data_IF_283377794812
#
_entry.id   IF_283377794812
#
_cell.length_a   1.000
_cell.length_b   1.000
_cell.length_c   1.000
_cell.angle_alpha   90.00
_cell.angle_beta   90.00
_cell.angle_gamma   90.00
#
_symmetry.space_group_name_H-M   'P 1'
#
loop_
_entity.id
_entity.type
_entity.pdbx_description
1 polymer ?
#
# COMPACT_ATOMS: atom_id res chain seq x y z
N UNK A 1 45.34 46.33 17.16
CA UNK A 1 45.24 46.18 18.33
C UNK A 1 43.64 46.66 18.50
N UNK A 2 43.21 47.67 18.47
CA UNK A 2 41.54 48.52 19.29
C UNK A 2 40.83 48.06 18.84
N UNK A 3 40.55 47.63 17.00
CA UNK A 3 39.75 47.07 16.66
C UNK A 3 39.32 45.81 16.78
N UNK A 4 40.43 44.69 16.75
CA UNK A 4 39.90 43.61 17.76
C UNK A 4 39.12 43.02 18.47
N UNK A 5 39.84 44.27 19.97
CA UNK A 5 39.61 44.17 21.22
C UNK A 5 37.77 44.54 20.97
N UNK A 6 37.30 45.50 20.28
CA UNK A 6 36.00 45.75 19.93
C UNK A 6 35.23 44.73 19.57
N UNK A 7 35.58 43.91 18.62
CA UNK A 7 34.40 42.88 18.43
C UNK A 7 34.83 42.05 19.07
N UNK A 8 35.74 41.69 19.90
CA UNK A 8 35.87 40.58 20.93
C UNK A 8 34.59 41.23 21.83
N UNK A 9 34.62 42.49 22.30
CA UNK A 9 33.64 42.96 23.65
C UNK A 9 32.01 42.77 22.91
N UNK A 10 32.27 43.39 21.81
CA UNK A 10 30.71 43.01 21.04
C UNK A 10 30.26 41.75 20.81
N UNK A 11 30.92 40.62 20.48
CA UNK A 11 30.29 39.23 21.11
C UNK A 11 30.19 39.02 22.25
N UNK A 12 30.93 39.30 22.94
CA UNK A 12 30.37 39.12 24.74
C UNK A 12 29.22 39.54 24.99
N UNK A 13 29.10 41.37 24.64
CA UNK A 13 27.83 41.90 25.12
C UNK A 13 26.22 40.72 24.43
N UNK A 14 26.69 40.77 22.97
CA UNK A 14 25.87 39.95 22.88
C UNK A 14 25.49 38.43 22.89
N UNK A 15 26.83 37.77 23.47
CA UNK A 15 26.46 36.51 24.16
C UNK A 15 25.90 36.45 25.11
N UNK A 16 26.04 37.52 26.32
CA UNK A 16 25.41 38.12 27.77
C UNK A 16 23.91 38.62 27.55
N UNK A 17 23.49 39.52 26.70
CA UNK A 17 22.68 39.74 25.86
C UNK A 17 21.53 38.58 25.56
N UNK A 18 21.91 37.49 25.07
CA UNK A 18 21.01 36.17 24.47
C UNK A 18 20.89 35.06 25.67
N UNK A 19 22.08 35.42 26.71
CA UNK A 19 22.25 34.47 27.65
C UNK A 19 20.85 34.91 28.99
N UNK A 20 20.27 36.03 29.03
CA UNK A 20 19.62 37.38 29.96
C UNK A 20 18.21 37.56 29.33
N UNK A 21 18.27 36.93 27.69
CA UNK A 21 17.21 37.49 27.11
C UNK A 21 15.55 35.81 27.81
N UNK A 22 14.87 37.22 29.11
CA UNK A 22 14.00 35.96 29.62
C UNK A 22 12.46 35.56 28.34
N UNK A 23 12.85 36.57 27.42
CA UNK A 23 12.01 36.49 26.50
C UNK A 23 11.97 34.83 25.27
N UNK A 24 13.04 34.52 25.36
CA UNK A 24 13.35 32.92 24.57
C UNK A 24 12.45 32.05 25.16
N UNK A 25 12.10 32.06 26.38
CA UNK A 25 11.45 30.57 27.08
C UNK A 25 10.62 29.84 25.89
N UNK A 26 9.23 30.46 25.72
CA UNK A 26 8.80 30.21 25.08
C UNK A 26 8.70 29.64 23.44
N UNK A 27 9.42 30.33 23.33
CA UNK A 27 10.22 29.70 21.62
C UNK A 27 11.14 28.50 21.96
N UNK A 28 12.14 28.24 23.02
CA UNK A 28 12.77 27.35 23.22
C UNK A 28 12.06 26.04 23.42
N UNK A 29 10.77 26.20 24.18
CA UNK A 29 9.88 25.22 24.69
C UNK A 29 9.08 25.07 23.37
N UNK A 30 8.80 25.61 22.49
CA UNK A 30 7.78 25.54 21.05
C UNK A 30 8.89 24.58 20.41
N UNK A 31 10.30 25.01 20.26
CA UNK A 31 11.18 24.89 19.41
C UNK A 31 11.12 23.03 20.02
N UNK A 32 10.95 22.31 20.97
CA UNK A 32 11.38 20.74 21.72
C UNK A 32 10.61 20.47 21.69
N UNK A 33 9.01 20.97 21.73
CA UNK A 33 7.64 20.21 21.54
C UNK A 33 7.50 19.95 19.92
N UNK A 34 7.65 20.78 19.68
CA UNK A 34 7.21 21.04 18.12
C UNK A 34 7.27 19.65 17.26
N UNK A 35 8.66 18.91 16.98
CA UNK A 35 9.32 18.27 16.56
C UNK A 35 8.31 16.58 16.70
N UNK A 36 7.65 16.93 18.25
CA UNK A 36 7.50 15.46 18.56
C UNK A 36 5.81 15.59 18.12
N UNK A 37 5.39 16.67 18.41
CA UNK A 37 3.66 17.23 17.95
C UNK A 37 3.89 16.72 16.43
N UNK A 38 4.37 17.39 15.60
CA UNK A 38 4.35 17.23 13.76
C UNK A 38 4.74 15.87 14.01
N UNK A 39 5.33 15.00 14.67
CA UNK A 39 6.08 13.28 14.22
C UNK A 39 4.50 12.51 14.30
N UNK A 40 3.89 12.50 15.79
CA UNK A 40 2.29 12.60 16.00
C UNK A 40 1.87 12.91 14.71
N UNK A 41 1.11 13.78 14.34
CA UNK A 41 0.14 14.39 13.76
C UNK A 41 0.59 13.70 12.18
N UNK A 42 1.64 13.84 11.68
CA UNK A 42 2.10 12.63 10.47
C UNK A 42 1.84 11.44 10.59
N UNK A 43 2.23 10.84 11.70
CA UNK A 43 2.17 9.34 11.88
C UNK A 43 0.74 8.67 11.86
N UNK A 44 0.04 10.30 12.51
CA UNK A 44 -1.89 9.67 11.97
C UNK A 44 -2.49 9.86 10.88
N UNK A 45 -1.51 10.77 10.14
CA UNK A 45 -2.27 10.90 9.09
C UNK A 45 -1.78 9.89 7.96
N UNK A 46 -0.42 9.20 7.94
CA UNK A 46 0.26 8.28 7.55
C UNK A 46 -0.91 6.86 7.63
N UNK A 47 -1.02 6.10 8.67
CA UNK A 47 -2.34 5.42 9.31
C UNK A 47 -3.35 5.18 8.81
N UNK A 48 -4.32 6.75 9.01
CA UNK A 48 -5.12 7.07 7.81
C UNK A 48 -5.14 7.01 6.70
N UNK A 49 -4.23 6.97 6.06
CA UNK A 49 -4.18 6.98 4.41
C UNK A 49 -4.18 5.51 4.11
N UNK A 50 -3.31 4.61 5.08
CA UNK A 50 -3.04 3.19 4.74
C UNK A 50 -4.23 2.63 4.64
N UNK A 51 -5.00 2.40 6.31
CA UNK A 51 -6.46 2.63 6.32
C UNK A 51 -7.38 2.39 5.05
N UNK A 52 -7.24 3.97 4.41
CA UNK A 52 -8.04 4.28 3.71
C UNK A 52 -7.85 3.45 2.43
N UNK A 53 -6.47 3.46 1.64
CA UNK A 53 -5.77 2.36 0.89
C UNK A 53 -6.17 0.71 0.85
N UNK A 54 -6.21 0.43 2.13
CA UNK A 54 -6.34 -0.86 2.17
C UNK A 54 -8.12 -1.28 1.99
N UNK A 55 -8.93 0.03 2.70
CA UNK A 55 -10.58 -0.30 2.64
C UNK A 55 -10.78 -0.18 0.81
N UNK A 56 -10.07 0.71 0.16
CA UNK A 56 -10.76 0.90 -1.27
C UNK A 56 -9.73 -0.26 -2.07
N UNK A 57 -8.31 -1.09 -1.48
CA UNK A 57 -8.31 -2.07 -1.90
C UNK A 57 -9.16 -3.43 -2.21
N UNK A 58 -9.54 -3.93 -0.73
CA UNK A 58 -10.55 -5.00 -0.53
C UNK A 58 -12.16 -4.52 -1.23
N UNK A 59 -12.48 -3.59 -1.44
CA UNK A 59 -13.44 -3.10 -2.04
C UNK A 59 -13.45 -3.50 -3.96
N UNK A 60 -12.18 -3.11 -4.27
CA UNK A 60 -11.73 -2.91 -5.66
C UNK A 60 -11.65 -4.86 -5.72
N UNK A 61 -11.06 -5.63 -5.06
CA UNK A 61 -11.05 -6.92 -5.02
C UNK A 61 -11.97 -8.01 -5.10
N UNK A 62 -12.97 -7.07 -3.94
CA UNK A 62 -14.41 -7.72 -4.06
C UNK A 62 -14.85 -7.69 -5.71
N UNK A 63 -15.17 -6.61 -6.05
CA UNK A 63 -15.67 -6.08 -7.25
C UNK A 63 -14.77 -7.32 -8.69
N UNK A 64 -13.88 -7.48 -8.51
CA UNK A 64 -12.93 -8.59 -9.41
C UNK A 64 -13.31 -9.57 -8.73
N UNK A 65 -13.26 -10.15 -7.60
CA UNK A 65 -13.92 -11.79 -7.45
C UNK A 65 -15.19 -11.76 -7.76
N UNK A 66 -15.91 -11.35 -7.65
CA UNK A 66 -17.60 -11.42 -8.60
C UNK A 66 -17.30 -11.09 -9.74
N UNK A 67 -16.82 -10.62 -11.14
CA UNK A 67 -16.38 -11.42 -12.13
C UNK A 67 -15.84 -12.88 -12.76
N UNK A 68 -15.08 -12.95 -11.52
CA UNK A 68 -14.40 -14.59 -11.67
C UNK A 68 -16.21 -15.40 -11.27
N UNK A 69 -16.35 -15.20 -10.33
CA UNK A 69 -17.39 -15.59 -9.30
C UNK A 69 -18.43 -16.19 -9.99
N UNK A 70 -18.91 -15.30 -10.89
CA UNK A 70 -20.26 -14.90 -11.83
C UNK A 70 -19.42 -15.11 -13.12
N UNK A 71 -18.19 -16.30 -13.61
CA UNK A 71 -17.57 -16.53 -14.97
C UNK A 71 -17.86 -15.10 -15.99
N UNK A 72 -17.83 -14.20 -15.58
CA UNK A 72 -17.61 -12.95 -16.26
C UNK A 72 -16.08 -12.39 -17.49
N UNK A 73 -15.29 -13.18 -16.52
CA UNK A 73 -14.00 -13.05 -16.56
C UNK A 73 -13.49 -13.65 -17.44
N UNK A 74 -13.88 -13.35 -18.68
CA UNK A 74 -13.61 -13.63 -20.37
C UNK A 74 -13.62 -12.65 -20.79
N UNK A 75 -12.57 -13.09 -22.01
CA UNK A 75 -12.88 -12.07 -23.39
C UNK A 75 -13.32 -12.88 -24.23
N UNK A 76 -14.38 -12.18 -24.98
CA UNK A 76 -15.13 -12.28 -26.41
C UNK A 76 -14.38 -11.60 -27.77
N UNK A 77 -13.77 -12.50 -28.30
CA UNK A 77 -13.03 -12.01 -29.47
C UNK A 77 -14.39 -12.68 -31.10
N UNK A 78 -13.90 -12.30 -32.01
CA UNK A 78 -14.42 -12.92 -33.14
C UNK A 78 -14.29 -14.30 -33.17
N UNK A 79 -13.34 -14.83 -32.47
CA UNK A 79 -13.24 -16.33 -32.66
C UNK A 79 -13.76 -17.15 -31.27
N UNK A 80 -14.36 -16.32 -30.69
CA UNK A 80 -15.24 -17.13 -29.33
C UNK A 80 -14.98 -16.38 -27.86
N UNK A 81 -15.44 -17.17 -27.47
CA UNK A 81 -15.10 -16.13 -25.84
C UNK A 81 -13.89 -17.14 -25.18
N UNK A 82 -12.99 -16.54 -24.35
CA UNK A 82 -11.63 -17.80 -23.38
C UNK A 82 -11.62 -16.64 -22.48
N UNK A 83 -11.09 -17.51 -21.44
CA UNK A 83 -10.43 -16.65 -19.86
C UNK A 83 -9.96 -15.98 -20.27
N UNK A 84 -9.56 -14.68 -19.23
CA UNK A 84 -8.81 -13.81 -19.36
C UNK A 84 -7.23 -14.72 -18.67
N UNK A 85 -6.43 -13.66 -19.45
CA UNK A 85 -4.60 -14.19 -19.21
C UNK A 85 -4.49 -13.02 -17.81
N UNK A 86 -3.74 -13.54 -16.93
CA UNK A 86 -2.94 -12.78 -15.86
C UNK A 86 -3.13 -11.25 -16.31
N UNK A 87 -2.20 -11.05 -17.50
CA UNK A 87 -2.27 -9.27 -17.67
C UNK A 87 -3.56 -9.04 -17.91
N UNK A 88 -4.69 -9.29 -18.16
CA UNK A 88 -6.37 -9.11 -18.77
C UNK A 88 -6.57 -8.96 -17.59
N UNK A 89 -6.79 -9.86 -16.61
CA UNK A 89 -7.05 -9.75 -15.21
C UNK A 89 -6.48 -8.73 -14.28
N UNK A 90 -5.21 -8.57 -14.71
CA UNK A 90 -4.87 -7.42 -13.68
C UNK A 90 -5.32 -6.19 -14.16
N UNK A 91 -5.13 -5.92 -15.74
CA UNK A 91 -5.91 -4.66 -15.53
C UNK A 91 -7.47 -4.82 -15.58
N UNK A 92 -8.01 -5.22 -15.45
CA UNK A 92 -9.69 -5.32 -15.14
C UNK A 92 -9.57 -5.21 -13.48
N UNK A 93 -8.64 -5.62 -12.39
CA UNK A 93 -8.24 -5.56 -11.53
C UNK A 93 -8.04 -4.01 -11.04
N UNK A 94 -7.42 -3.56 -11.65
CA UNK A 94 -7.03 -2.32 -11.94
C UNK A 94 -8.12 -0.83 -12.27
N UNK A 95 -8.52 -1.73 -13.29
CA UNK A 95 -9.85 -0.53 -13.46
C UNK A 95 -11.05 -0.61 -12.25
N UNK A 96 -10.88 -1.77 -11.07
CA UNK A 96 -11.74 -1.49 -10.12
C UNK A 96 -11.28 -0.43 -8.80
N UNK A 97 -9.89 -0.31 -9.40
CA UNK A 97 -9.31 0.64 -8.10
C UNK A 97 -9.64 2.11 -8.08
N UNK A 98 -9.43 3.21 -7.14
CA UNK A 98 -9.53 4.41 -7.59
C UNK A 98 -8.32 4.62 -8.15
N UNK A 99 -8.08 6.21 -8.68
CA UNK A 99 -6.81 6.82 -9.37
C UNK A 99 -5.52 7.18 -8.57
N UNK A 100 -5.93 6.99 -6.56
CA UNK A 100 -4.68 7.01 -5.98
C UNK A 100 -3.67 5.58 -6.23
N UNK A 101 -4.44 4.31 -7.23
CA UNK A 101 -3.60 3.15 -7.27
C UNK A 101 -2.98 3.04 -8.56
N UNK A 102 -1.64 3.06 -8.59
CA UNK A 102 -1.22 2.65 -9.89
C UNK A 102 -0.84 1.43 -10.35
N UNK A 103 -1.69 1.01 -11.78
CA UNK A 103 -1.69 -0.18 -12.01
C UNK A 103 -0.14 -1.11 -12.20
N UNK A 104 0.91 -0.60 -12.46
CA UNK A 104 1.59 -0.96 -12.41
C UNK A 104 2.28 -1.59 -10.77
N UNK A 105 2.01 -1.32 -9.83
CA UNK A 105 1.90 -1.92 -8.71
C UNK A 105 1.25 -2.78 -8.44
N UNK A 106 0.16 -3.49 -8.71
CA UNK A 106 -0.82 -3.97 -8.34
C UNK A 106 -0.68 -5.47 -8.84
N UNK A 107 -0.10 -6.11 -8.00
CA UNK A 107 -0.10 -7.31 -7.86
C UNK A 107 -0.63 -8.58 -7.98
N UNK A 108 -1.34 -9.30 -8.82
CA UNK A 108 -2.30 -10.43 -8.95
C UNK A 108 -1.71 -11.97 -9.00
N UNK A 109 -2.73 -12.92 -7.74
CA UNK A 109 -2.49 -14.02 -7.81
C UNK A 109 -4.01 -14.34 -7.98
N UNK A 110 -4.35 -15.24 -8.71
CA UNK A 110 -5.32 -16.43 -8.76
C UNK A 110 -4.97 -17.58 -8.62
N UNK A 111 -6.14 -18.78 -7.88
CA UNK A 111 -5.65 -19.77 -7.54
C UNK A 111 -7.03 -20.48 -7.88
N UNK A 112 -7.07 -22.19 -8.22
CA UNK A 112 -7.91 -22.55 -8.03
C UNK A 112 -7.81 -23.76 -7.44
N UNK A 113 -9.34 -24.70 -6.38
CA UNK A 113 -8.89 -25.28 -5.70
C UNK A 113 -10.21 -26.19 -6.44
N UNK A 114 -9.70 -27.33 -6.08
CA UNK A 114 -11.15 -28.03 -5.88
C UNK A 114 -12.13 -28.66 -4.69
N UNK A 115 -11.90 -28.15 -3.21
CA UNK A 115 -11.98 -28.37 -2.14
C UNK A 115 -11.58 -27.47 -1.25
N UNK A 116 -12.35 -27.08 -0.24
CA UNK A 116 -11.84 -25.75 0.75
C UNK A 116 -10.88 -26.13 1.74
N UNK A 117 -10.37 -27.71 1.90
CA UNK A 117 -9.47 -28.07 2.43
C UNK A 117 -7.63 -28.35 1.70
N UNK A 118 -8.29 -28.01 0.18
CA UNK A 118 -7.02 -27.50 -1.12
C UNK A 118 -6.66 -25.83 -0.74
N UNK A 119 -7.52 -25.06 -0.29
CA UNK A 119 -7.27 -23.35 -0.65
C UNK A 119 -6.11 -23.26 0.01
N UNK A 120 -5.05 -22.64 -0.45
CA UNK A 120 -3.92 -22.18 0.19
C UNK A 120 -3.34 -20.79 -0.11
N UNK A 121 -2.72 -20.04 0.84
CA UNK A 121 -2.97 -18.52 0.36
C UNK A 121 -1.43 -18.56 0.39
N UNK A 122 -1.33 -17.48 -0.62
CA UNK A 122 0.19 -17.07 -1.14
C UNK A 122 0.77 -16.78 0.54
N UNK A 123 1.91 -17.08 -0.31
CA UNK A 123 3.16 -16.18 0.82
C UNK A 123 4.21 -15.56 -0.08
N UNK A 124 3.85 -14.05 0.17
CA UNK A 124 4.47 -13.33 -0.42
C UNK A 124 6.41 -13.01 -0.02
N UNK A 125 7.14 -13.35 -0.75
CA UNK A 125 8.97 -13.40 -0.84
C UNK A 125 9.18 -12.22 -1.17
N UNK A 126 10.23 -11.09 -0.49
CA UNK A 126 10.93 -10.21 -1.02
C UNK A 126 12.45 -10.36 -0.36
N UNK A 127 12.50 -9.66 -2.02
CA UNK A 127 14.15 -9.38 -1.44
C UNK A 127 14.71 -8.24 -0.57
N UNK A 128 15.78 -7.74 -0.44
CA UNK A 128 16.36 -6.73 0.87
C UNK A 128 16.22 -5.28 -0.15
N UNK A 129 15.88 -5.17 -1.36
CA UNK A 129 15.14 -3.89 -2.07
C UNK A 129 13.76 -3.74 -2.20
N UNK A 130 12.93 -4.89 -1.48
CA UNK A 130 11.63 -4.91 -1.12
C UNK A 130 10.86 -5.41 -2.59
N UNK A 131 11.89 -6.30 -3.83
CA UNK A 131 11.18 -6.52 -4.47
C UNK A 131 10.57 -7.86 -4.74
N UNK A 132 9.25 -8.47 -4.86
CA UNK A 132 8.90 -9.83 -5.21
C UNK A 132 9.79 -10.70 -5.60
N UNK A 133 10.12 -11.81 -4.96
CA UNK A 133 10.98 -12.61 -5.58
C UNK A 133 10.47 -14.23 -6.33
N UNK A 134 8.94 -14.33 -5.53
CA UNK A 134 8.03 -15.41 -5.92
C UNK A 134 7.21 -14.84 -6.61
N UNK A 135 6.54 -15.42 -7.88
CA UNK A 135 5.89 -15.25 -8.92
C UNK A 135 4.65 -15.53 -8.27
N UNK A 136 3.73 -14.54 -8.20
CA UNK A 136 2.21 -14.85 -7.75
C UNK A 136 1.45 -15.29 -9.21
N UNK A 137 1.31 -17.04 -8.44
CA UNK A 137 0.11 -17.80 -9.20
C UNK A 137 -1.01 -17.21 -10.07
N UNK A 138 -1.14 -17.67 -10.89
CA UNK A 138 -2.53 -17.34 -11.75
C UNK A 138 -3.04 -18.88 -12.54
N UNK A 139 -4.13 -18.90 -12.32
CA UNK A 139 -5.01 -20.31 -12.49
C UNK A 139 -6.57 -19.65 -12.13
N UNK A 140 -7.22 -19.59 -13.54
CA UNK A 140 -8.72 -19.08 -13.78
C UNK A 140 -9.21 -20.44 -12.59
N UNK A 141 -10.33 -20.28 -12.15
CA UNK A 141 -11.01 -21.76 -11.16
C UNK A 141 -11.82 -22.45 -12.25
N UNK A 142 -12.56 -23.33 -12.83
CA UNK A 142 -13.29 -23.58 -13.22
C UNK A 142 -14.91 -23.18 -12.62
N UNK A 143 -15.49 -23.96 -13.48
CA UNK A 143 -17.18 -23.49 -12.59
C UNK A 143 -17.21 -24.97 -11.02
N UNK A 144 -17.81 -24.60 -10.11
CA UNK A 144 -18.05 -25.17 -9.05
C UNK A 144 -16.35 -25.22 -8.41
N UNK A 145 -15.78 -24.45 -8.46
CA UNK A 145 -14.22 -25.00 -8.04
C UNK A 145 -14.11 -23.71 -7.10
N UNK A 146 -13.48 -23.74 -5.96
CA UNK A 146 -13.10 -22.56 -5.14
C UNK A 146 -11.93 -21.88 -6.03
N UNK A 147 -11.81 -20.72 -6.05
CA UNK A 147 -11.47 -19.49 -6.12
C UNK A 147 -10.48 -18.64 -4.81
N UNK A 148 -9.24 -18.52 -5.30
CA UNK A 148 -8.52 -17.48 -4.09
C UNK A 148 -8.08 -16.20 -5.02
N UNK A 149 -8.48 -15.37 -5.09
CA UNK A 149 -7.81 -14.15 -5.19
C UNK A 149 -6.79 -13.50 -4.18
N UNK A 150 -5.75 -13.44 -4.62
CA UNK A 150 -5.22 -12.17 -3.67
C UNK A 150 -4.61 -10.98 -4.72
N UNK A 151 -4.35 -9.80 -3.73
CA UNK A 151 -4.02 -9.01 -4.93
C UNK A 151 -3.11 -7.91 -3.79
N UNK A 152 -2.07 -7.81 -4.13
CA UNK A 152 -0.65 -7.05 -3.35
C UNK A 152 -0.44 -6.16 -4.19
N UNK A 153 -0.26 -4.66 -3.21
CA UNK A 153 0.18 -3.51 -3.67
C UNK A 153 0.82 -2.44 -2.98
N UNK A 154 2.11 -2.40 -3.45
CA UNK A 154 3.13 -1.42 -2.60
C UNK A 154 2.59 -0.46 -2.30
N UNK A 155 2.16 -0.03 -0.97
CA UNK A 155 1.93 1.56 -0.63
C UNK A 155 3.01 2.19 -0.36
N UNK A 156 3.11 3.47 -1.04
CA UNK A 156 4.46 4.53 -0.66
C UNK A 156 4.46 5.22 0.54
N UNK A 157 5.45 5.11 1.36
CA UNK A 157 5.04 5.37 2.85
C UNK A 157 6.50 6.78 3.28
N UNK A 158 6.10 7.35 3.68
CA UNK A 158 7.21 8.66 3.80
C UNK A 158 7.91 8.44 5.38
N UNK A 159 9.23 8.58 5.30
CA UNK A 159 9.85 8.34 6.61
C UNK A 159 9.20 9.79 7.65
N UNK A 160 9.01 9.15 8.63
CA UNK A 160 8.76 10.00 9.64
C UNK A 160 9.91 11.23 9.85
N UNK A 161 9.40 12.10 11.24
CA UNK A 161 10.48 12.33 12.00
C UNK A 161 10.88 11.41 13.11
N UNK A 162 11.78 11.60 13.98
CA UNK A 162 12.62 11.00 14.72
C UNK A 162 12.38 9.27 14.61
N UNK A 163 12.66 9.37 13.01
CA UNK A 163 13.33 7.79 12.42
C UNK A 163 11.87 6.83 12.43
N UNK A 164 10.56 7.47 13.18
CA UNK A 164 9.59 6.47 12.58
C UNK A 164 9.39 6.28 11.52
N UNK A 165 9.19 4.40 10.95
CA UNK A 165 8.93 4.02 9.55
C UNK A 165 7.90 3.04 9.50
N UNK A 166 6.86 3.28 8.76
CA UNK A 166 5.58 2.20 8.35
C UNK A 166 6.45 1.41 7.22
N UNK A 167 7.34 1.77 6.47
CA UNK A 167 7.79 0.80 5.72
C UNK A 167 8.06 -1.11 6.47
N UNK A 168 7.47 -1.65 5.54
CA UNK A 168 8.38 -3.14 5.79
C UNK A 168 8.92 -3.70 4.69
N UNK A 169 8.85 -3.34 3.85
CA UNK A 169 9.47 -3.78 2.45
C UNK A 169 10.35 -2.56 1.68
N UNK A 170 11.38 -2.77 1.81
CA UNK A 170 12.02 -1.08 1.30
C UNK A 170 11.87 0.14 1.34
N UNK A 171 10.81 0.75 0.64
CA UNK A 171 10.19 2.09 1.26
C UNK A 171 8.87 2.15 1.04
N UNK A 172 7.63 0.77 1.09
CA UNK A 172 6.77 0.93 0.81
C UNK A 172 6.40 0.10 2.09
N UNK A 173 5.14 -0.05 2.38
CA UNK A 173 4.09 -0.71 2.98
C UNK A 173 3.42 -1.25 2.38
N UNK A 174 3.33 -3.08 2.70
CA UNK A 174 2.41 -4.09 1.70
C UNK A 174 0.95 -3.77 2.03
N UNK A 175 0.19 -3.38 1.12
CA UNK A 175 -1.44 -3.75 1.22
C UNK A 175 -1.60 -5.18 0.57
N UNK A 176 -2.36 -6.24 1.03
CA UNK A 176 -3.04 -7.36 0.81
C UNK A 176 -4.41 -7.47 0.94
N UNK A 177 -5.13 -7.74 -0.08
CA UNK A 177 -6.66 -8.13 -0.06
C UNK A 177 -6.95 -9.68 -0.12
N UNK A 178 -7.67 -10.17 0.34
CA UNK A 178 -8.04 -11.95 -0.02
C UNK A 178 -9.41 -12.49 -0.20
N UNK A 179 -10.02 -12.60 -1.28
CA UNK A 179 -10.57 -12.91 -1.08
C UNK A 179 -11.21 -14.55 -1.61
N UNK A 180 -12.10 -14.83 -1.33
CA UNK A 180 -12.14 -16.25 -1.25
C UNK A 180 -13.51 -17.23 -1.66
N UNK A 181 -13.84 -17.76 -3.30
CA UNK A 181 -15.26 -17.27 -3.06
C UNK A 181 -15.20 -18.75 -4.30
N UNK A 182 -16.48 -19.68 -4.23
CA UNK A 182 -16.95 -20.43 -5.24
C UNK A 182 -17.54 -20.08 -6.36
N UNK A 183 -16.75 -20.37 -7.27
CA UNK A 183 -17.25 -20.00 -8.91
C UNK A 183 -18.88 -21.01 -9.28
N UNK A 184 -20.14 -19.94 -9.45
CA UNK A 184 -20.65 -20.75 -9.66
C UNK A 184 -21.05 -21.37 -10.79
N UNK A 185 -22.35 -22.56 -10.60
CA UNK A 185 -22.07 -23.56 -12.18
C UNK A 185 -22.96 -23.09 -12.20
N UNK A 186 -23.70 -22.60 -13.46
CA UNK A 186 -24.11 -21.69 -14.41
C UNK A 186 -25.06 -23.30 -15.14
N UNK A 187 -26.18 -23.97 -14.51
CA UNK A 187 -27.01 -24.22 -14.86
C UNK A 187 -28.53 -24.15 -16.03
N UNK A 188 -27.84 -22.84 -16.36
CA UNK A 188 -28.52 -22.80 -18.11
C UNK A 188 -27.85 -23.75 -18.79
N UNK A 189 -28.19 -24.76 -18.96
CA UNK A 189 -28.73 -25.89 -20.05
C UNK A 189 -29.42 -25.08 -20.98
N UNK A 190 -29.19 -24.24 -22.19
CA UNK A 190 -30.24 -23.57 -22.98
C UNK A 190 -30.92 -24.63 -23.63
N UNK A 191 -32.75 -24.86 -23.10
CA UNK A 191 -33.09 -25.24 -23.94
C UNK A 191 -33.56 -24.74 -25.13
#
# INVERSE_FOLDING_TARGET
>A
MRALQRLFDAGRRAATAFARAEGGSPAVEFALVAPVFIAVVFGTVQCALIFIAGAYLETGVEAAARTVLTNSAVVTTTSGTTAMTAPQFQAAVCGKLPLMFSCSGVMVGLQAATSPSAISIFQPTFDSSGALINPMPFQMPAQGQYGVLEVLYEWPVIGLPLGWNFAKYGSNYLLQSTQVFKVETNSKSVQ
#
